data_IF_611523421865
#
_entry.id   IF_611523421865
#
_cell.length_a   1.000
_cell.length_b   1.000
_cell.length_c   1.000
_cell.angle_alpha   90.00
_cell.angle_beta   90.00
_cell.angle_gamma   90.00
#
_symmetry.space_group_name_H-M   'P 1'
#
loop_
_entity.id
_entity.type
_entity.pdbx_description
1 polymer ?
#
# COMPACT_ATOMS: atom_id res chain seq x y z
N UNK A 1 13.53 7.76 -7.02
CA UNK A 1 12.07 6.26 -6.98
C UNK A 1 11.73 6.08 -8.59
N UNK A 2 10.86 5.00 -8.46
CA UNK A 2 10.11 5.29 -10.02
C UNK A 2 8.93 4.64 -9.50
N UNK A 3 7.68 5.30 -10.39
CA UNK A 3 6.59 5.13 -10.29
C UNK A 3 5.70 4.14 -11.42
N UNK A 4 4.75 2.88 -11.01
CA UNK A 4 4.50 2.13 -12.15
C UNK A 4 2.78 2.04 -12.16
N UNK A 5 2.34 2.55 -12.77
CA UNK A 5 0.68 2.88 -13.23
C UNK A 5 0.30 3.39 -14.55
N UNK A 6 -1.09 2.85 -13.95
CA UNK A 6 -1.94 3.65 -15.12
C UNK A 6 -1.94 5.36 -14.90
N UNK A 7 -1.32 5.75 -16.10
CA UNK A 7 -0.88 7.58 -15.93
C UNK A 7 -2.76 8.13 -15.89
N UNK A 8 -3.57 7.53 -16.71
CA UNK A 8 -5.11 8.21 -16.63
C UNK A 8 -5.83 8.49 -15.74
N UNK A 9 -5.14 6.81 -15.02
CA UNK A 9 -6.59 6.46 -13.78
C UNK A 9 -5.83 7.21 -12.43
N UNK A 10 -4.18 7.10 -12.65
CA UNK A 10 -3.67 7.96 -10.89
C UNK A 10 -3.56 9.51 -11.59
N UNK A 11 -4.21 10.05 -12.26
CA UNK A 11 -4.48 11.62 -12.43
C UNK A 11 -5.95 11.81 -12.06
N UNK A 12 -6.71 10.82 -11.71
CA UNK A 12 -8.18 11.19 -11.08
C UNK A 12 -8.78 10.40 -9.82
N UNK A 13 -7.01 10.39 -9.00
CA UNK A 13 -7.47 9.91 -7.72
C UNK A 13 -6.18 10.78 -6.96
N UNK A 14 -7.35 11.82 -6.48
CA UNK A 14 -6.85 12.49 -5.71
C UNK A 14 -6.03 12.03 -4.35
N UNK A 15 -6.89 10.83 -3.62
CA UNK A 15 -5.76 10.59 -2.66
C UNK A 15 -4.81 9.82 -2.80
N UNK A 16 -4.70 8.71 -4.02
CA UNK A 16 -3.23 8.58 -4.06
C UNK A 16 -2.48 9.54 -4.83
N UNK A 17 -2.67 10.60 -5.49
CA UNK A 17 -1.51 11.63 -5.59
C UNK A 17 -1.35 12.18 -4.85
N UNK A 18 -2.08 12.35 -3.39
CA UNK A 18 -1.63 13.04 -1.97
C UNK A 18 -0.34 12.03 -1.53
N UNK A 19 -0.53 10.88 -1.37
CA UNK A 19 0.15 9.89 -0.75
C UNK A 19 1.56 9.75 -1.57
N UNK A 20 1.72 9.46 -3.16
CA UNK A 20 2.36 9.06 -3.71
C UNK A 20 3.30 10.45 -3.38
N UNK A 21 3.02 11.86 -3.32
CA UNK A 21 3.52 13.30 -3.48
C UNK A 21 4.44 12.88 -1.81
N UNK A 22 3.36 12.68 -0.79
CA UNK A 22 4.07 13.07 0.31
C UNK A 22 5.30 11.59 0.65
N UNK A 23 5.25 10.11 0.21
CA UNK A 23 6.10 9.41 -0.26
C UNK A 23 7.60 9.70 -0.58
N UNK A 24 7.49 10.72 -1.68
CA UNK A 24 8.61 11.49 -2.68
C UNK A 24 8.85 12.64 -1.52
N UNK A 25 8.36 13.48 -1.06
CA UNK A 25 8.79 14.39 0.18
C UNK A 25 9.67 14.35 1.24
N UNK A 26 9.47 12.79 1.47
CA UNK A 26 9.88 12.23 2.17
C UNK A 26 11.86 11.96 1.94
N UNK A 27 11.93 11.72 0.64
CA UNK A 27 13.30 11.26 0.03
C UNK A 27 14.22 10.50 1.09
N UNK A 28 13.32 9.24 1.00
CA UNK A 28 13.51 7.69 2.00
C UNK A 28 14.76 7.14 0.94
N UNK A 29 14.16 6.68 0.05
CA UNK A 29 15.01 5.08 -1.16
C UNK A 29 14.80 5.86 -2.37
N UNK A 30 16.07 6.71 -2.88
CA UNK A 30 16.00 6.57 -4.47
C UNK A 30 15.51 4.93 -5.20
N UNK A 31 16.15 4.25 -5.26
CA UNK A 31 15.62 2.97 -5.95
C UNK A 31 14.38 2.11 -5.19
N UNK A 32 13.65 2.82 -4.30
CA UNK A 32 12.23 2.46 -4.20
C UNK A 32 11.62 2.23 -5.44
N UNK A 33 10.18 1.47 -5.21
CA UNK A 33 9.40 1.35 -6.47
C UNK A 33 8.38 1.29 -6.11
N UNK A 34 6.88 2.12 -6.77
CA UNK A 34 5.74 2.84 -6.14
C UNK A 34 4.21 2.37 -7.22
N UNK A 35 3.77 1.20 -6.85
CA UNK A 35 3.05 0.47 -8.11
C UNK A 35 1.61 1.48 -7.27
N UNK A 36 0.67 1.87 -8.41
CA UNK A 36 -0.28 2.46 -8.09
C UNK A 36 -1.27 1.33 -8.51
N UNK A 37 -2.66 0.81 -7.87
CA UNK A 37 -3.36 0.04 -7.79
C UNK A 37 -2.84 -1.40 -8.55
N UNK A 38 -2.42 -1.77 -7.78
CA UNK A 38 -1.68 -3.15 -8.12
C UNK A 38 -2.07 -4.07 -7.65
N UNK A 39 -2.22 -5.44 -8.82
CA UNK A 39 -3.87 -6.58 -8.63
C UNK A 39 -3.05 -7.74 -7.84
N UNK A 40 -3.12 -7.65 -6.43
CA UNK A 40 -3.12 -9.14 -6.08
C UNK A 40 -3.94 -10.47 -6.29
N UNK A 41 -4.88 -10.01 -5.88
CA UNK A 41 -6.64 -11.36 -6.47
C UNK A 41 -7.62 -10.95 -7.01
N UNK A 42 -7.45 -11.94 -8.60
CA UNK A 42 -8.30 -11.63 -9.61
C UNK A 42 -9.51 -12.57 -8.66
N UNK A 43 -10.29 -12.08 -8.14
CA UNK A 43 -11.71 -12.73 -7.42
C UNK A 43 -12.52 -13.03 -8.62
N UNK A 44 -13.32 -14.12 -8.52
CA UNK A 44 -14.12 -14.09 -9.85
C UNK A 44 -15.14 -12.78 -10.34
N UNK A 45 -15.09 -12.03 -9.40
CA UNK A 45 -15.96 -10.50 -9.61
C UNK A 45 -15.59 -9.69 -8.98
N UNK A 46 -15.55 -8.69 -9.70
CA UNK A 46 -15.19 -7.14 -9.22
C UNK A 46 -14.84 -6.77 -7.68
N UNK A 47 -15.94 -7.33 -7.18
CA UNK A 47 -16.07 -6.78 -5.60
C UNK A 47 -15.13 -7.82 -4.66
N UNK A 48 -14.44 -9.12 -5.71
CA UNK A 48 -13.53 -9.67 -5.09
C UNK A 48 -11.84 -9.35 -5.54
N UNK A 49 -12.12 -8.15 -6.10
CA UNK A 49 -10.54 -8.11 -6.03
C UNK A 49 -10.09 -7.05 -5.70
N UNK A 50 -9.31 -7.88 -4.83
CA UNK A 50 -8.34 -7.41 -4.24
C UNK A 50 -6.78 -6.50 -4.90
N UNK A 51 -6.85 -5.47 -4.27
CA UNK A 51 -5.31 -4.93 -4.72
C UNK A 51 -5.32 -3.87 -3.70
N UNK A 52 -3.78 -3.66 -3.82
CA UNK A 52 -3.32 -2.07 -2.97
C UNK A 52 -3.36 -1.37 -3.62
N UNK A 53 -3.95 -0.23 -3.34
CA UNK A 53 -4.14 1.35 -3.54
C UNK A 53 -3.14 1.75 -4.12
N UNK A 54 -2.12 2.33 -2.97
CA UNK A 54 -0.34 2.29 -3.42
C UNK A 54 0.22 1.14 -2.47
N UNK A 55 1.35 0.77 -3.88
CA UNK A 55 2.02 -0.02 -2.83
C UNK A 55 3.67 0.07 -3.20
N UNK A 56 4.23 0.49 -1.66
CA UNK A 56 5.95 0.97 -1.85
C UNK A 56 6.87 0.36 -1.32
N UNK A 57 7.79 -0.35 -1.98
CA UNK A 57 8.96 -1.15 -2.33
C UNK A 57 10.46 -0.92 -2.28
N UNK A 58 10.78 -0.81 -0.95
CA UNK A 58 11.88 -0.98 -1.09
C UNK A 58 12.92 -1.66 -0.32
N UNK A 59 13.96 -1.75 -0.68
CA UNK A 59 15.65 -3.00 0.16
C UNK A 59 15.83 -2.23 1.49
N UNK A 60 15.28 -1.19 1.93
CA UNK A 60 16.08 -0.57 3.12
C UNK A 60 14.53 -0.61 4.22
N UNK A 61 13.15 -0.70 3.94
CA UNK A 61 12.03 -0.65 4.54
C UNK A 61 11.08 -1.70 4.38
N UNK A 62 11.31 -2.43 3.51
CA UNK A 62 10.35 -3.97 2.98
C UNK A 62 9.37 -3.16 1.62
N UNK A 63 7.72 -3.71 1.95
CA UNK A 63 6.78 -3.52 1.54
C UNK A 63 6.04 -3.02 2.11
N UNK A 64 5.05 -1.83 1.80
CA UNK A 64 4.28 -1.16 2.45
C UNK A 64 3.35 -1.12 1.86
N UNK A 65 1.80 -1.20 1.68
CA UNK A 65 0.59 -1.65 1.25
C UNK A 65 -0.20 -0.68 1.75
N UNK A 66 -0.19 0.62 1.17
CA UNK A 66 -1.42 1.88 1.73
C UNK A 66 -2.88 1.62 0.89
N UNK A 67 -3.92 1.66 1.79
CA UNK A 67 -5.03 1.39 1.73
C UNK A 67 -5.61 3.17 1.94
N UNK A 68 -6.15 3.54 0.72
CA UNK A 68 -6.96 4.98 0.95
C UNK A 68 -8.34 4.74 1.06
N UNK A 69 -8.38 5.23 2.00
CA UNK A 69 -10.30 5.69 2.49
C UNK A 69 -10.57 6.91 1.91
N UNK A 70 -11.90 7.44 2.01
CA UNK A 70 -12.42 9.34 2.21
C UNK A 70 -12.77 9.20 3.53
N UNK A 71 -13.43 8.51 4.31
CA UNK A 71 -13.54 8.56 5.89
C UNK A 71 -13.44 7.59 6.79
N UNK A 72 -13.09 7.86 7.86
CA UNK A 72 -13.23 6.59 8.65
C UNK A 72 -14.34 5.49 7.93
N UNK A 73 -15.32 6.05 8.66
CA UNK A 73 -16.79 5.42 8.72
C UNK A 73 -16.98 4.23 7.33
N UNK A 74 -16.01 4.39 6.23
CA UNK A 74 -15.79 3.62 5.48
C UNK A 74 -15.04 2.11 5.84
N UNK A 75 -14.12 2.28 6.68
CA UNK A 75 -12.98 1.40 6.98
C UNK A 75 -14.56 0.18 8.25
N UNK A 76 -14.66 -0.71 7.20
CA UNK A 76 -15.73 -1.97 7.64
C UNK A 76 -14.55 -2.94 7.97
N UNK A 77 -15.60 -4.24 8.94
CA UNK A 77 -15.03 -5.47 8.78
C UNK A 77 -14.28 -5.95 7.86
N UNK A 78 -15.03 -5.84 6.38
CA UNK A 78 -14.69 -6.60 5.16
C UNK A 78 -13.40 -5.97 4.53
N UNK A 79 -13.54 -4.69 4.77
CA UNK A 79 -12.28 -4.14 4.55
C UNK A 79 -11.05 -4.39 5.01
N UNK A 80 -11.08 -4.65 6.39
CA UNK A 80 -9.90 -5.40 7.18
C UNK A 80 -9.74 -6.49 7.13
N UNK A 81 -10.61 -7.36 6.63
CA UNK A 81 -10.50 -8.89 5.37
C UNK A 81 -9.76 -9.46 4.79
N UNK A 82 -10.01 -7.71 4.07
CA UNK A 82 -9.22 -7.76 2.63
C UNK A 82 -8.01 -7.22 3.19
N UNK A 83 -7.36 -6.19 3.81
CA UNK A 83 -6.03 -5.99 4.26
C UNK A 83 -4.83 -7.13 4.51
N UNK A 84 -5.74 -8.14 5.72
CA UNK A 84 -5.21 -9.05 6.65
C UNK A 84 -5.34 -10.03 5.19
N UNK A 85 -5.77 -10.53 4.39
CA UNK A 85 -6.02 -11.59 3.40
C UNK A 85 -4.55 -10.84 2.19
N UNK A 86 -4.48 -9.27 1.86
CA UNK A 86 -3.89 -8.75 1.14
C UNK A 86 -2.12 -9.37 2.08
N UNK A 87 -1.99 -9.05 3.09
CA UNK A 87 -0.33 -9.52 3.59
C UNK A 87 -0.28 -10.54 3.73
N UNK A 88 -1.34 -11.82 4.27
CA UNK A 88 -1.03 -13.30 4.18
C UNK A 88 -0.32 -13.60 2.17
N UNK A 89 -1.11 -13.09 1.27
CA UNK A 89 -0.91 -13.23 0.13
C UNK A 89 0.65 -12.61 -0.73
N UNK A 90 0.67 -11.32 0.12
CA UNK A 90 2.06 -10.90 -0.04
C UNK A 90 3.20 -11.97 0.34
N UNK A 91 2.48 -11.92 1.81
CA UNK A 91 3.90 -13.18 2.17
C UNK A 91 3.89 -14.48 1.43
N UNK A 92 2.91 -14.85 1.47
CA UNK A 92 2.65 -16.33 0.72
C UNK A 92 3.54 -16.26 -0.35
N UNK A 93 3.43 -15.38 -1.20
CA UNK A 93 4.05 -15.14 -2.76
C UNK A 93 5.59 -14.79 -2.64
N UNK A 94 5.86 -14.38 -2.00
CA UNK A 94 7.43 -14.02 -1.82
C UNK A 94 8.23 -15.73 -1.35
N UNK A 95 7.50 -16.02 -0.15
CA UNK A 95 8.12 -17.16 0.34
C UNK A 95 8.08 -18.53 -0.93
N UNK A 96 7.39 -17.98 -1.35
CA UNK A 96 7.49 -19.06 -2.92
C UNK A 96 8.22 -19.18 -3.90
N UNK A 97 9.27 -17.93 -3.61
CA UNK A 97 10.33 -17.32 -4.51
C UNK A 97 11.32 -17.84 -3.92
N UNK A 98 12.47 -18.87 -4.40
CA UNK A 98 13.80 -20.07 -3.95
C UNK A 98 14.77 -18.26 -3.54
N UNK A 99 15.02 -17.20 -4.87
CA UNK A 99 15.57 -16.31 -4.08
C UNK A 99 15.55 -15.34 -3.33
N UNK A 100 14.41 -14.88 -3.25
CA UNK A 100 14.06 -14.19 -1.73
C UNK A 100 14.12 -14.92 -0.65
N UNK A 101 14.34 -16.36 -1.07
CA UNK A 101 14.44 -17.31 0.40
C UNK A 101 16.03 -17.11 0.83
N UNK A 102 16.96 -17.46 -0.16
CA UNK A 102 18.18 -17.38 -0.14
C UNK A 102 18.96 -16.39 0.56
N UNK A 103 18.20 -14.73 0.32
CA UNK A 103 19.10 -14.11 0.92
C UNK A 103 18.33 -13.48 1.94
N UNK A 104 17.29 -14.04 3.03
CA UNK A 104 16.71 -13.58 4.06
C UNK A 104 17.60 -13.11 5.36
N UNK A 105 19.14 -13.42 5.63
CA UNK A 105 19.51 -12.20 6.02
C UNK A 105 19.64 -10.99 5.92
N UNK A 106 19.95 -11.02 4.66
CA UNK A 106 20.21 -9.51 3.64
C UNK A 106 19.01 -8.67 3.57
N UNK A 107 17.72 -9.35 2.67
CA UNK A 107 16.92 -9.44 3.02
C UNK A 107 15.40 -9.36 4.03
N UNK A 108 15.56 -7.74 4.87
CA UNK A 108 14.55 -8.31 5.75
C UNK A 108 13.30 -8.08 5.13
N UNK A 109 12.04 -8.80 4.38
CA UNK A 109 11.18 -8.65 3.89
C UNK A 109 10.25 -7.93 5.23
N UNK A 110 10.25 -6.67 5.40
CA UNK A 110 8.63 -6.35 6.13
C UNK A 110 7.59 -6.35 5.18
N UNK A 111 6.51 -6.31 5.60
CA UNK A 111 4.85 -5.98 4.73
C UNK A 111 4.36 -5.73 6.05
N UNK A 112 3.79 -3.98 5.76
CA UNK A 112 3.35 -3.21 6.69
C UNK A 112 1.95 -2.48 5.98
N UNK A 113 0.74 -3.27 6.16
CA UNK A 113 -0.53 -2.20 5.87
C UNK A 113 -0.87 -1.03 6.57
N UNK A 114 -0.91 0.06 5.76
CA UNK A 114 -1.21 1.28 6.51
C UNK A 114 -2.47 1.87 5.55
N UNK A 115 -3.61 2.23 6.90
CA UNK A 115 -4.92 2.48 6.23
C UNK A 115 -4.70 4.30 6.46
N UNK A 116 -4.71 4.68 4.98
CA UNK A 116 -4.95 6.83 4.99
C UNK A 116 -6.34 7.11 5.17
N UNK A 117 -6.50 7.68 5.59
CA UNK A 117 -8.07 8.66 5.41
C UNK A 117 -7.66 9.95 5.06
N UNK A 118 -7.93 10.11 3.88
CA UNK A 118 -8.23 11.55 3.28
C UNK A 118 -9.59 12.06 3.20
N UNK A 119 -9.80 12.65 4.32
CA UNK A 119 -10.80 13.50 4.82
C UNK A 119 -11.01 15.08 4.11
N UNK A 120 -12.40 14.74 3.06
CA UNK A 120 -11.97 15.95 2.21
C UNK A 120 -12.42 17.45 2.88
N UNK A 121 -12.75 17.60 4.47
CA UNK A 121 -13.33 18.55 5.18
C UNK A 121 -11.78 19.14 5.55
N UNK A 122 -10.53 18.69 5.36
CA UNK A 122 -9.15 19.00 5.97
C UNK A 122 -9.45 20.87 5.11
N UNK A 123 -9.47 21.75 5.97
CA UNK A 123 -8.83 22.96 5.78
C UNK A 123 -7.67 23.27 6.82
N UNK A 124 -6.50 22.19 6.75
CA UNK A 124 -5.44 21.74 7.70
C UNK A 124 -4.68 21.10 6.65
N UNK A 125 -3.56 21.68 5.95
CA UNK A 125 -2.79 20.77 5.09
C UNK A 125 -2.13 19.50 6.07
N UNK A 126 -2.02 19.61 6.50
CA UNK A 126 -1.57 18.26 7.84
C UNK A 126 -2.64 17.33 7.84
N UNK A 127 -3.90 17.11 7.64
CA UNK A 127 -4.69 15.61 8.11
C UNK A 127 -4.29 14.39 7.50
N UNK A 128 -3.20 14.04 7.47
CA UNK A 128 -3.28 11.98 7.51
C UNK A 128 -3.10 11.73 8.90
N UNK A 129 -4.63 10.79 9.21
CA UNK A 129 -4.52 10.09 10.39
C UNK A 129 -3.93 8.88 10.14
N UNK A 130 -2.71 8.68 10.25
CA UNK A 130 -2.37 7.30 10.15
C UNK A 130 -3.28 6.55 11.93
N UNK A 131 -3.76 5.40 10.71
CA UNK A 131 -3.90 4.57 11.93
C UNK A 131 -2.80 3.17 11.69
N UNK A 132 -2.11 3.22 12.89
CA UNK A 132 -0.93 2.70 12.90
C UNK A 132 -1.61 1.31 13.42
N UNK A 133 -1.43 -0.08 13.00
CA UNK A 133 -1.98 -1.40 13.18
C UNK A 133 -0.30 -1.60 13.72
N UNK A 134 -0.27 -1.30 14.91
CA UNK A 134 0.61 -2.43 16.06
C UNK A 134 -0.29 -3.13 16.04
N UNK A 135 0.52 -4.44 15.77
CA UNK A 135 -0.04 -5.87 16.07
C UNK A 135 0.69 -6.46 16.78
N UNK A 136 0.64 -6.97 17.85
CA UNK A 136 1.74 -7.79 18.86
C UNK A 136 1.79 -8.94 17.94
#
# INVERSE_FOLDING_TARGET
MNIIADELKLRHDAGAILVIEKIKSLDLDNEALIYYNFPFYRGETLDDLVQAHVLYISKIYGIIAFRIIASIDKLNEHMRKQIDELDSHLFSKINKIEELRKGRRDLKINITPIVVVCDGDSKNNDGFFYCFNKWN
#
